data_IF_495951733143
#
_entry.id   IF_495951733143
#
_cell.length_a   1.000
_cell.length_b   1.000
_cell.length_c   1.000
_cell.angle_alpha   90.00
_cell.angle_beta   90.00
_cell.angle_gamma   90.00
#
_symmetry.space_group_name_H-M   'P 1'
#
loop_
_entity.id
_entity.type
_entity.pdbx_description
1 polymer ?
#
# COMPACT_ATOMS: atom_id res chain seq x y z
N UNK A 1 6.02 -20.91 9.73
CA UNK A 1 5.41 -20.77 8.01
C UNK A 1 5.74 -19.25 8.03
N UNK A 2 5.80 -18.25 6.67
CA UNK A 2 5.89 -16.97 6.04
C UNK A 2 5.27 -16.73 5.22
N UNK A 3 4.86 -15.39 5.20
CA UNK A 3 4.21 -15.03 4.10
C UNK A 3 4.73 -13.32 3.73
N UNK A 4 4.84 -13.71 2.03
CA UNK A 4 5.01 -11.70 1.48
C UNK A 4 3.58 -11.30 1.45
N UNK A 5 3.72 -10.30 1.68
CA UNK A 5 2.50 -9.49 2.11
C UNK A 5 2.78 -8.06 1.33
N UNK A 6 3.43 -8.01 0.16
CA UNK A 6 3.45 -6.65 -0.38
C UNK A 6 3.42 -5.62 0.44
N UNK A 7 2.44 -4.49 -0.32
CA UNK A 7 2.40 -3.54 0.19
C UNK A 7 0.78 -3.22 0.72
N UNK A 8 0.08 -4.34 1.59
CA UNK A 8 -1.09 -4.76 1.66
C UNK A 8 -0.97 -3.77 3.41
N UNK A 9 0.41 -4.79 3.70
CA UNK A 9 0.06 -4.45 5.53
C UNK A 9 1.61 -3.73 6.09
N UNK A 10 2.18 -2.86 6.45
CA UNK A 10 3.45 -2.20 7.33
C UNK A 10 3.66 -2.87 8.56
N UNK A 11 5.03 -2.61 9.08
CA UNK A 11 5.28 -2.30 10.25
C UNK A 11 3.90 -2.49 11.18
N UNK A 12 3.67 -2.53 12.30
CA UNK A 12 2.80 -2.42 13.13
C UNK A 12 2.49 -0.64 13.72
N UNK A 13 3.71 -0.21 13.61
CA UNK A 13 3.86 1.52 13.87
C UNK A 13 3.56 2.39 12.65
N UNK A 14 3.69 1.68 11.53
CA UNK A 14 3.24 2.36 9.89
C UNK A 14 1.68 1.99 9.67
N UNK A 15 0.81 0.94 9.96
CA UNK A 15 -0.11 0.57 9.54
C UNK A 15 -0.78 -0.40 8.26
N UNK A 16 -1.46 0.49 7.78
CA UNK A 16 -1.47 -0.44 6.37
C UNK A 16 -1.24 0.92 5.00
N UNK A 17 -1.32 0.16 3.81
CA UNK A 17 -1.27 0.90 2.37
C UNK A 17 -2.86 2.20 2.31
N UNK A 18 -2.08 3.14 1.68
CA UNK A 18 -3.43 4.25 1.20
C UNK A 18 -4.51 2.68 -0.05
N UNK A 19 -5.55 3.47 0.03
CA UNK A 19 -6.72 3.11 -0.70
C UNK A 19 -7.09 3.77 -2.27
N UNK A 20 -6.84 4.98 -1.95
CA UNK A 20 -7.54 5.48 -2.60
C UNK A 20 -6.82 5.49 -4.47
N UNK A 21 -6.19 4.97 -4.64
CA UNK A 21 -5.84 4.69 -6.34
C UNK A 21 -7.54 4.18 -6.80
N UNK A 22 -7.55 5.19 -8.29
CA UNK A 22 -8.46 4.49 -9.38
C UNK A 22 -8.41 2.90 -8.91
N UNK A 23 -9.63 2.33 -8.52
CA UNK A 23 -10.14 0.96 -8.35
C UNK A 23 -9.76 0.46 -6.98
N UNK A 24 -9.01 1.26 -6.00
CA UNK A 24 -8.99 0.91 -5.02
C UNK A 24 -10.03 0.81 -3.71
N UNK A 25 -10.13 0.14 -2.83
CA UNK A 25 -11.44 0.38 -1.84
C UNK A 25 -10.96 0.19 -0.32
N UNK A 26 -10.94 0.48 0.84
CA UNK A 26 -10.55 0.29 1.98
C UNK A 26 -11.36 -0.73 2.60
N UNK A 27 -12.33 -1.23 2.21
CA UNK A 27 -13.06 -2.06 2.51
C UNK A 27 -12.56 -3.48 2.22
N UNK A 28 -12.08 -3.48 0.97
CA UNK A 28 -11.30 -4.77 0.03
C UNK A 28 -9.98 -4.47 0.90
N UNK A 29 -9.51 -3.68 1.32
CA UNK A 29 -8.08 -3.54 1.75
C UNK A 29 -7.93 -3.85 3.11
N UNK A 30 -9.61 -3.86 4.10
CA UNK A 30 -9.71 -4.69 5.19
C UNK A 30 -9.55 -5.63 5.48
N UNK A 31 -10.60 -6.34 4.53
CA UNK A 31 -10.76 -7.69 4.16
C UNK A 31 -9.80 -8.37 3.80
N UNK A 32 -9.23 -8.19 3.26
CA UNK A 32 -7.22 -8.20 2.65
C UNK A 32 -6.24 -8.66 3.70
N UNK A 33 -6.60 -7.55 5.03
CA UNK A 33 -5.53 -7.57 5.69
C UNK A 33 -6.17 -8.83 6.80
N UNK A 34 -7.68 -8.88 7.13
CA UNK A 34 -7.82 -9.89 8.19
C UNK A 34 -7.86 -11.07 7.57
N UNK A 35 -7.80 -11.70 6.33
CA UNK A 35 -7.54 -12.10 5.63
C UNK A 35 -5.76 -12.90 6.02
N UNK A 36 -4.98 -12.00 5.69
CA UNK A 36 -3.38 -12.14 6.22
C UNK A 36 -3.52 -12.81 8.22
N UNK A 37 -3.92 -11.50 8.59
CA UNK A 37 -4.30 -11.77 9.85
C UNK A 37 -5.04 -13.15 10.64
N UNK A 38 -5.32 -14.16 9.84
CA UNK A 38 -5.82 -14.95 10.03
C UNK A 38 -5.27 -16.21 10.13
N UNK A 39 -3.95 -15.81 9.53
CA UNK A 39 -2.80 -16.87 9.71
C UNK A 39 -2.39 -17.36 10.75
N UNK A 40 -1.65 -18.26 11.56
CA UNK A 40 -1.45 -18.55 12.37
C UNK A 40 -0.68 -17.50 13.38
N UNK A 41 -0.71 -17.23 14.56
CA UNK A 41 -0.01 -15.97 15.19
C UNK A 41 1.25 -15.82 14.93
N UNK A 42 2.03 -17.12 14.52
CA UNK A 42 3.96 -17.22 14.79
C UNK A 42 4.04 -17.13 13.98
N UNK A 43 3.00 -16.76 12.05
CA UNK A 43 3.63 -16.79 11.16
C UNK A 43 4.52 -15.05 10.96
N UNK A 44 5.59 -15.20 10.16
CA UNK A 44 6.27 -14.52 10.02
C UNK A 44 5.51 -13.79 8.47
N UNK A 45 5.71 -12.81 8.38
CA UNK A 45 5.14 -11.57 7.53
C UNK A 45 6.54 -10.85 7.37
N UNK A 46 6.56 -11.07 5.54
CA UNK A 46 8.09 -9.90 5.71
C UNK A 46 7.10 -9.34 4.35
N UNK A 47 7.87 -7.63 4.69
CA UNK A 47 6.96 -6.35 4.06
C UNK A 47 7.63 -5.82 3.08
N UNK A 48 7.46 -5.07 2.24
CA UNK A 48 7.56 -4.47 1.06
C UNK A 48 8.47 -2.98 1.64
N UNK A 49 7.83 -2.55 2.29
CA UNK A 49 8.30 -0.91 2.74
C UNK A 49 8.19 -1.19 3.73
N UNK A 50 9.04 -0.25 4.63
CA UNK A 50 9.36 0.23 5.73
C UNK A 50 9.59 1.90 6.26
N UNK A 51 8.98 2.53 6.80
CA UNK A 51 9.33 4.13 6.44
C UNK A 51 10.18 4.63 8.02
N UNK A 52 10.24 3.68 8.69
CA UNK A 52 11.02 4.17 10.13
C UNK A 52 10.79 5.31 10.91
N UNK A 53 9.04 5.16 11.25
CA UNK A 53 8.35 6.28 12.40
C UNK A 53 9.03 6.27 13.23
N UNK A 54 9.04 7.80 13.56
CA UNK A 54 10.09 8.62 14.96
C UNK A 54 11.43 8.34 14.80
N UNK A 55 11.78 8.08 13.31
CA UNK A 55 13.30 7.71 13.66
C UNK A 55 13.59 6.06 14.04
N UNK A 56 12.80 5.65 13.85
CA UNK A 56 13.58 4.16 13.79
C UNK A 56 13.96 3.32 13.12
N UNK A 57 15.19 2.44 13.22
CA UNK A 57 15.54 1.73 12.18
C UNK A 57 14.63 1.25 11.13
N UNK A 58 15.08 0.78 10.19
CA UNK A 58 14.58 0.32 9.08
C UNK A 58 14.29 -1.17 9.37
N UNK A 59 12.90 -1.89 9.37
CA UNK A 59 12.77 -3.51 9.61
C UNK A 59 12.11 -3.93 8.63
N UNK A 60 11.52 -5.21 7.68
CA UNK A 60 10.88 -5.96 7.32
C UNK A 60 10.44 -6.88 7.46
N UNK A 61 10.33 -7.44 8.76
CA UNK A 61 9.66 -8.44 9.33
C UNK A 61 8.84 -8.27 10.35
N UNK A 62 7.93 -9.03 10.60
CA UNK A 62 6.59 -8.93 12.10
C UNK A 62 6.09 -10.59 11.86
N UNK A 63 5.52 -10.32 12.90
CA UNK A 63 4.38 -11.57 12.76
C UNK A 63 2.80 -11.41 13.01
N UNK A 64 2.05 -12.46 12.51
CA UNK A 64 0.68 -12.11 12.66
C UNK A 64 0.43 -11.66 13.97
N UNK A 65 1.20 -12.24 15.24
CA UNK A 65 0.39 -11.67 16.47
C UNK A 65 0.83 -10.21 17.00
N UNK A 66 2.14 -9.79 16.60
CA UNK A 66 2.35 -8.80 16.72
C UNK A 66 1.40 -7.29 16.02
N UNK A 67 0.89 -7.95 14.75
CA UNK A 67 0.31 -6.99 14.06
C UNK A 67 -1.25 -7.10 14.77
N UNK A 68 -1.97 -7.94 15.30
CA UNK A 68 -3.04 -7.99 15.62
C UNK A 68 -3.04 -7.25 16.80
N UNK A 69 -1.90 -7.35 17.25
CA UNK A 69 -1.83 -6.52 19.06
C UNK A 69 -1.48 -5.10 18.96
N UNK A 70 -0.77 -4.95 18.11
CA UNK A 70 -0.06 -3.48 17.97
C UNK A 70 -0.51 -2.44 16.70
N UNK A 71 -0.84 -2.98 15.64
CA UNK A 71 -0.83 -2.29 14.22
C UNK A 71 -1.89 -1.34 14.63
N UNK A 72 -1.58 0.21 14.27
CA UNK A 72 -1.71 1.36 14.75
C UNK A 72 -3.74 1.50 14.19
N UNK A 73 -3.52 0.69 12.62
CA UNK A 73 -4.63 0.89 11.81
C UNK A 73 -5.69 -0.30 12.15
N UNK A 74 -5.45 -1.92 12.14
CA UNK A 74 -5.59 -3.11 11.86
C UNK A 74 -5.58 -3.76 12.95
N UNK A 75 -5.22 -3.68 14.55
CA UNK A 75 -5.57 -4.28 15.67
C UNK A 75 -6.74 -4.95 16.08
N UNK A 76 -6.85 -5.83 16.92
CA UNK A 76 -8.04 -6.30 16.98
C UNK A 76 -9.17 -5.48 17.82
N UNK A 77 -9.11 -4.58 17.73
CA UNK A 77 -9.91 -3.23 18.40
C UNK A 77 -10.39 -2.62 17.54
N UNK A 78 -9.93 -2.46 16.70
CA UNK A 78 -10.55 -1.89 15.19
C UNK A 78 -11.39 -2.62 14.23
N UNK A 79 -12.85 -2.31 14.17
CA UNK A 79 -13.58 -2.72 12.91
C UNK A 79 -13.67 -2.52 11.89
N UNK A 80 -13.71 -2.98 10.66
CA UNK A 80 -14.46 -2.49 9.33
C UNK A 80 -14.94 -1.12 9.04
N UNK A 81 -15.81 -1.03 10.05
CA UNK A 81 -16.29 0.67 9.85
C UNK A 81 -15.63 1.83 10.29
N UNK A 82 -14.75 1.45 11.60
CA UNK A 82 -13.29 2.57 12.04
C UNK A 82 -12.38 2.40 10.72
N UNK A 83 -11.90 1.37 10.49
CA UNK A 83 -10.91 0.97 9.84
C UNK A 83 -11.45 2.16 8.10
N UNK A 84 -12.83 1.74 7.55
CA UNK A 84 -12.48 2.26 6.47
C UNK A 84 -12.90 3.82 6.43
N UNK A 85 -13.81 4.75 7.72
CA UNK A 85 -13.47 5.84 8.17
C UNK A 85 -12.37 6.58 8.05
N UNK A 86 -11.49 5.89 9.26
CA UNK A 86 -10.08 6.75 9.04
C UNK A 86 -8.84 6.59 7.84
N UNK A 87 -9.32 5.80 7.15
CA UNK A 87 -8.50 5.37 5.64
C UNK A 87 -8.48 6.53 4.63
N UNK A 88 -9.93 6.40 4.76
CA UNK A 88 -10.51 7.77 3.35
C UNK A 88 -10.37 9.01 4.41
N UNK A 89 -10.75 9.15 5.28
CA UNK A 89 -9.89 10.32 5.88
C UNK A 89 -8.48 10.72 6.02
N UNK A 90 -7.66 9.65 6.11
CA UNK A 90 -6.82 10.08 6.23
C UNK A 90 -5.98 10.08 4.22
N UNK A 91 -6.36 9.20 3.77
CA UNK A 91 -6.45 9.64 2.43
C UNK A 91 -6.36 10.42 1.21
N UNK A 92 -7.52 11.58 1.70
CA UNK A 92 -7.75 12.56 1.40
C UNK A 92 -6.82 13.67 1.85
N UNK A 93 -6.11 13.55 2.51
CA UNK A 93 -5.11 14.48 2.69
C UNK A 93 -3.61 14.13 2.06
N UNK A 94 -3.57 12.64 1.64
CA UNK A 94 -2.64 12.60 0.91
C UNK A 94 -2.42 13.09 -0.36
N UNK A 95 -1.30 13.75 -1.10
CA UNK A 95 -0.97 14.30 -2.06
C UNK A 95 -0.45 12.92 -3.12
N UNK A 96 -1.00 13.17 -4.87
CA UNK A 96 -0.49 12.45 -5.77
C UNK A 96 0.79 12.16 -5.20
N UNK A 97 1.32 10.77 -5.38
CA UNK A 97 2.77 10.10 -5.70
C UNK A 97 3.50 10.49 -6.98
N UNK A 98 4.55 11.23 -6.52
CA UNK A 98 5.18 11.98 -7.84
C UNK A 98 5.21 11.38 -8.90
N UNK A 99 5.85 10.28 -9.04
CA UNK A 99 6.40 9.14 -10.05
C UNK A 99 4.86 8.02 -10.49
N UNK A 100 3.60 8.32 -9.84
CA UNK A 100 2.30 8.15 -10.52
C UNK A 100 2.48 7.82 -11.77
N UNK A 101 2.47 9.06 -12.43
CA UNK A 101 2.34 9.01 -14.10
C UNK A 101 3.69 8.21 -14.85
N UNK A 102 4.81 8.22 -14.85
CA UNK A 102 5.44 7.57 -15.06
C UNK A 102 5.43 6.05 -14.82
N UNK A 103 5.14 6.22 -13.53
CA UNK A 103 5.05 4.50 -13.33
C UNK A 103 3.72 3.49 -13.55
N UNK A 104 2.71 4.40 -13.67
CA UNK A 104 1.69 3.71 -14.59
C UNK A 104 1.78 3.56 -15.84
N UNK A 105 2.57 4.12 -17.09
CA UNK A 105 2.68 3.88 -18.11
C UNK A 105 4.12 3.06 -18.41
N UNK A 106 4.73 3.17 -17.58
CA UNK A 106 5.92 1.86 -17.69
C UNK A 106 5.62 0.51 -17.11
N UNK A 107 4.87 0.33 -16.14
CA UNK A 107 4.25 -0.80 -15.52
C UNK A 107 2.87 -2.16 -16.34
N UNK A 108 2.33 -0.77 -16.96
CA UNK A 108 1.12 -1.24 -18.18
C UNK A 108 1.88 -2.18 -19.68
N UNK A 109 3.27 -1.56 -19.41
CA UNK A 109 3.88 -2.05 -20.17
C UNK A 109 5.21 -3.10 -19.69
N UNK A 110 5.03 -3.76 -19.06
CA UNK A 110 6.07 -4.51 -18.50
C UNK A 110 7.71 -3.91 -18.12
N UNK A 111 7.06 -2.62 -17.78
CA UNK A 111 8.55 -2.11 -17.93
C UNK A 111 9.40 -1.33 -19.08
N UNK A 112 8.37 -1.88 -20.29
CA UNK A 112 8.74 -1.12 -21.56
C UNK A 112 8.33 0.12 -21.63
N UNK A 113 9.50 1.41 -22.20
CA UNK A 113 8.79 2.44 -22.85
C UNK A 113 7.76 2.57 -24.12
N UNK A 114 6.92 3.34 -24.39
CA UNK A 114 6.12 3.81 -25.30
C UNK A 114 7.32 3.73 -26.57
N UNK A 115 6.37 3.33 -27.55
CA UNK A 115 6.58 3.57 -29.03
C UNK A 115 6.68 5.36 -29.17
N UNK A 116 8.04 5.27 -30.34
CA UNK A 116 8.27 6.58 -30.26
C UNK A 116 7.04 7.39 -31.18
N UNK A 117 7.00 8.75 -31.11
CA UNK A 117 6.50 9.67 -32.01
C UNK A 117 7.02 9.62 -33.23
N UNK A 118 6.18 10.26 -34.13
CA UNK A 118 6.55 10.80 -35.59
C UNK A 118 8.10 11.69 -35.86
N UNK A 119 8.21 11.94 -34.59
CA UNK A 119 9.93 12.89 -34.88
C UNK A 119 10.76 12.24 -34.14
N UNK A 120 10.40 10.39 -33.51
CA UNK A 120 11.75 9.67 -33.12
C UNK A 120 11.65 9.53 -32.04
N UNK A 121 11.03 10.69 -30.91
CA UNK A 121 11.41 10.87 -29.63
C UNK A 121 10.45 10.01 -28.81
N UNK A 122 10.69 9.69 -27.86
CA UNK A 122 9.53 8.59 -26.70
C UNK A 122 9.82 9.47 -25.45
N UNK A 123 8.40 9.54 -25.22
CA UNK A 123 7.50 10.65 -24.57
C UNK A 123 6.59 9.67 -23.63
N UNK A 124 6.56 10.30 -22.03
CA UNK A 124 5.76 9.58 -21.25
C UNK A 124 4.37 11.04 -21.45
N UNK A 125 2.67 10.66 -21.11
CA UNK A 125 2.32 11.61 -21.45
C UNK A 125 1.33 11.94 -20.43
N UNK A 126 1.11 13.15 -19.93
CA UNK A 126 0.50 13.75 -18.37
C UNK A 126 -0.87 13.84 -19.22
N UNK A 127 -1.92 13.30 -18.79
CA UNK A 127 -3.20 14.18 -19.48
C UNK A 127 -3.13 15.69 -18.37
N UNK A 128 -4.22 16.85 -19.30
CA UNK A 128 -4.06 17.79 -18.68
C UNK A 128 -5.31 18.23 -18.03
N UNK A 129 -6.45 17.20 -18.55
CA UNK A 129 -7.63 17.49 -17.91
C UNK A 129 -8.80 16.80 -17.23
N UNK A 130 -8.07 15.46 -16.71
CA UNK A 130 -8.43 14.31 -16.18
C UNK A 130 -8.22 14.35 -14.62
N UNK A 131 -7.17 15.55 -14.11
CA UNK A 131 -7.27 15.29 -12.58
C UNK A 131 -7.42 16.89 -12.03
#
# INVERSE_FOLDING_TARGET
>A
NAAFVGDTIFMPDAGTARADFPGGSAHELYRSVQKILALPPETRLYLCHDYGPNGREVDYQTTVAEQRQHNIHVNKNIDEQQYVEMRETRDKTLGMPSLIMPSIQTNMRGGHFPEAETNGVVYLKVPINVF
#
